data_IF_460688702731
#
_entry.id   IF_460688702731
#
_cell.length_a   1.000
_cell.length_b   1.000
_cell.length_c   1.000
_cell.angle_alpha   90.00
_cell.angle_beta   90.00
_cell.angle_gamma   90.00
#
_symmetry.space_group_name_H-M   'P 1'
#
loop_
_entity.id
_entity.type
_entity.pdbx_description
1 polymer ?
#
# COMPACT_ATOMS: atom_id res chain seq x y z
N UNK A 1 -9.27 -6.48 19.62
CA UNK A 1 -7.76 -6.35 20.74
C UNK A 1 -7.08 -5.56 19.80
N UNK A 2 -6.81 -4.35 19.94
CA UNK A 2 -5.82 -2.91 18.94
C UNK A 2 -4.64 -4.12 18.56
N UNK A 3 -4.51 -3.90 17.05
CA UNK A 3 -3.05 -4.46 16.73
C UNK A 3 -1.95 -3.92 17.30
N UNK A 4 -1.03 -5.04 17.16
CA UNK A 4 0.29 -4.25 17.84
C UNK A 4 1.57 -4.64 16.68
N UNK A 5 2.98 -4.16 17.07
CA UNK A 5 3.55 -4.74 16.14
C UNK A 5 4.95 -5.63 17.38
N UNK A 6 4.99 -6.91 17.45
CA UNK A 6 6.32 -7.57 18.05
C UNK A 6 7.22 -7.14 17.63
N UNK A 7 7.87 -6.42 18.40
CA UNK A 7 9.47 -6.14 18.47
C UNK A 7 10.51 -6.97 18.51
N UNK A 8 11.82 -7.65 18.01
CA UNK A 8 12.62 -8.61 18.88
C UNK A 8 13.87 -8.39 17.92
N UNK A 9 14.96 -9.46 17.94
CA UNK A 9 15.94 -8.97 17.75
C UNK A 9 17.09 -10.64 17.46
N UNK A 10 17.38 -11.11 16.43
CA UNK A 10 18.11 -12.20 16.57
C UNK A 10 19.90 -11.84 16.32
N UNK A 11 20.57 -12.20 17.16
CA UNK A 11 21.90 -12.22 17.40
C UNK A 11 22.14 -13.16 16.14
N UNK A 12 23.08 -12.33 15.83
CA UNK A 12 24.29 -13.57 14.38
C UNK A 12 25.13 -13.27 15.23
N UNK A 13 25.92 -14.41 13.86
CA UNK A 13 27.52 -15.43 14.49
C UNK A 13 28.41 -14.15 15.01
N UNK A 14 28.85 -13.33 15.00
CA UNK A 14 29.13 -12.03 14.94
C UNK A 14 29.03 -11.11 16.35
N UNK A 15 27.97 -11.24 16.66
CA UNK A 15 27.26 -10.35 17.86
C UNK A 15 26.57 -9.36 17.15
N UNK A 16 26.66 -9.15 16.04
CA UNK A 16 25.58 -8.02 15.11
C UNK A 16 24.19 -8.78 15.15
N UNK A 17 23.14 -8.56 15.16
CA UNK A 17 21.82 -9.01 15.45
C UNK A 17 21.16 -8.10 13.82
N UNK A 18 19.74 -9.00 13.85
CA UNK A 18 18.63 -8.63 12.42
C UNK A 18 17.72 -7.71 13.36
N UNK A 19 17.20 -6.69 13.05
CA UNK A 19 16.32 -6.53 14.23
C UNK A 19 14.87 -7.10 13.10
N UNK A 20 14.03 -7.84 14.13
CA UNK A 20 12.53 -8.26 13.63
C UNK A 20 11.45 -7.46 13.92
N UNK A 21 10.49 -6.96 12.99
CA UNK A 21 8.99 -6.51 13.25
C UNK A 21 8.55 -7.43 12.78
N UNK A 22 7.38 -7.81 13.48
CA UNK A 22 6.15 -8.73 13.44
C UNK A 22 4.82 -8.00 13.93
N UNK A 23 4.20 -7.61 12.67
CA UNK A 23 2.89 -7.23 12.59
C UNK A 23 1.85 -8.42 13.18
N UNK A 24 1.22 -7.73 14.30
CA UNK A 24 0.41 -8.92 15.00
C UNK A 24 -1.06 -8.38 15.36
N UNK A 25 -2.14 -8.85 14.69
CA UNK A 25 -3.30 -8.65 14.63
C UNK A 25 -4.11 -9.32 13.58
N UNK A 26 -3.93 -10.68 13.82
CA UNK A 26 -4.25 -11.30 12.53
C UNK A 26 -6.08 -11.70 12.74
N UNK A 27 -6.73 -11.38 13.76
CA UNK A 27 -8.10 -11.66 13.63
C UNK A 27 -8.56 -10.15 12.86
N UNK A 28 -7.67 -9.43 12.60
CA UNK A 28 -7.86 -8.56 11.24
C UNK A 28 -7.43 -8.51 10.34
N UNK A 29 -6.39 -9.81 9.76
CA UNK A 29 -5.57 -9.60 8.96
C UNK A 29 -4.23 -8.90 8.55
N UNK A 30 -4.46 -8.71 9.84
CA UNK A 30 -2.74 -7.43 10.11
C UNK A 30 -3.10 -5.88 9.57
N UNK A 31 -4.62 -5.98 9.36
CA UNK A 31 -5.05 -4.49 8.90
C UNK A 31 -4.32 -3.27 10.02
N UNK A 32 -3.43 -2.48 9.73
CA UNK A 32 -2.44 -1.28 10.00
C UNK A 32 -3.31 -0.21 11.09
N UNK A 33 -3.30 -0.66 12.05
CA UNK A 33 -3.58 0.54 13.05
C UNK A 33 -2.99 1.88 13.40
N UNK A 34 -3.42 3.11 13.98
CA UNK A 34 -2.48 3.88 14.47
C UNK A 34 -1.29 3.66 15.18
N UNK A 35 -1.83 2.59 15.96
CA UNK A 35 -0.21 1.81 17.02
C UNK A 35 0.50 1.24 16.39
N UNK A 36 0.01 0.61 16.05
CA UNK A 36 0.92 -0.46 14.92
C UNK A 36 1.80 0.99 14.19
N UNK A 37 1.42 1.51 13.37
CA UNK A 37 2.30 2.82 12.58
C UNK A 37 3.45 3.09 13.50
N UNK A 38 2.45 4.20 14.73
CA UNK A 38 3.43 4.43 15.72
C UNK A 38 4.79 3.37 16.08
N UNK A 39 4.82 2.57 16.31
CA UNK A 39 5.65 1.22 16.98
C UNK A 39 6.47 1.12 15.61
N UNK A 40 6.39 0.68 14.58
CA UNK A 40 7.12 0.60 13.63
C UNK A 40 8.10 2.02 13.24
N UNK A 41 7.21 2.99 13.30
CA UNK A 41 7.88 4.47 12.88
C UNK A 41 8.51 4.92 14.04
N UNK A 42 8.99 4.86 15.61
CA UNK A 42 9.72 4.70 16.44
C UNK A 42 10.49 3.71 16.43
N UNK A 43 10.15 2.57 16.15
CA UNK A 43 11.44 1.33 15.99
C UNK A 43 12.15 1.41 15.31
N UNK A 44 12.34 1.55 13.63
CA UNK A 44 12.83 2.07 12.68
C UNK A 44 13.68 3.57 13.16
N UNK A 45 13.44 4.54 13.62
CA UNK A 45 13.75 5.32 13.52
C UNK A 45 15.24 5.33 14.87
N UNK A 46 14.69 4.53 15.73
CA UNK A 46 16.09 3.67 16.92
C UNK A 46 17.09 3.28 15.79
N UNK A 47 16.46 1.88 15.02
CA UNK A 47 17.52 0.83 14.86
C UNK A 47 18.41 1.70 13.38
N UNK A 48 18.02 2.80 13.09
CA UNK A 48 18.71 3.28 11.44
C UNK A 48 19.85 4.03 12.45
N UNK A 49 20.16 4.17 13.87
CA UNK A 49 21.25 4.54 14.71
C UNK A 49 22.19 3.54 15.05
N UNK A 50 21.29 2.46 15.43
CA UNK A 50 22.14 1.46 16.09
C UNK A 50 23.03 0.49 15.57
N UNK A 51 24.22 0.61 15.52
CA UNK A 51 25.03 0.05 14.36
C UNK A 51 24.98 -1.43 15.27
N UNK A 52 24.51 -2.20 16.34
CA UNK A 52 24.38 -3.56 16.06
C UNK A 52 23.30 -4.19 14.87
N UNK A 53 22.60 -3.12 14.86
CA UNK A 53 20.99 -4.14 13.96
C UNK A 53 21.78 -3.50 12.57
N UNK A 54 21.83 -4.79 12.03
CA UNK A 54 23.03 -4.81 10.23
C UNK A 54 21.65 -4.69 9.04
N UNK A 55 20.33 -5.34 9.47
CA UNK A 55 19.38 -5.38 8.53
C UNK A 55 17.87 -5.80 9.18
N UNK A 56 16.92 -5.41 8.62
CA UNK A 56 15.49 -5.45 9.27
C UNK A 56 14.40 -6.17 8.62
N UNK A 57 13.94 -7.07 9.75
CA UNK A 57 13.23 -8.33 8.63
C UNK A 57 11.64 -8.04 9.29
N UNK A 58 10.97 -7.97 8.19
CA UNK A 58 9.58 -7.21 8.48
C UNK A 58 8.67 -8.60 8.07
N UNK A 59 7.92 -9.16 8.66
CA UNK A 59 6.76 -10.11 8.54
C UNK A 59 5.38 -9.87 9.23
N UNK A 60 4.21 -10.83 9.32
CA UNK A 60 3.17 -10.52 9.99
C UNK A 60 2.87 -11.83 10.53
N UNK A 61 1.98 -12.09 11.61
CA UNK A 61 1.79 -13.15 12.80
C UNK A 61 0.73 -13.94 11.67
N UNK A 62 0.87 -14.99 11.67
CA UNK A 62 -0.47 -15.68 10.87
C UNK A 62 -0.08 -16.49 9.85
N UNK A 63 -1.17 -16.86 8.81
CA UNK A 63 -0.86 -17.62 7.59
C UNK A 63 -1.87 -16.72 6.64
N UNK A 64 -2.44 -16.15 6.83
CA UNK A 64 -3.48 -15.62 5.74
C UNK A 64 -3.11 -13.77 5.25
N UNK A 65 -2.99 -13.48 5.65
CA UNK A 65 -2.21 -12.06 5.29
C UNK A 65 -0.87 -11.85 6.02
N UNK A 66 -0.07 -10.68 5.53
CA UNK A 66 0.92 -10.09 5.71
C UNK A 66 0.61 -8.36 5.99
N UNK A 67 -0.82 -8.27 5.53
CA UNK A 67 -1.17 -7.23 5.69
C UNK A 67 -2.30 -6.65 4.68
N UNK A 68 -3.48 -6.55 4.93
CA UNK A 68 -4.19 -6.10 4.18
C UNK A 68 -4.91 -4.62 3.74
N UNK A 69 -4.09 -4.07 4.38
CA UNK A 69 -4.94 -2.45 4.47
C UNK A 69 -4.11 -1.87 5.68
N UNK A 70 -4.72 -0.55 5.46
CA UNK A 70 -4.89 0.30 6.82
C UNK A 70 -6.40 0.14 7.37
N UNK A 71 -6.20 -0.02 9.03
CA UNK A 71 -8.33 0.29 10.00
C UNK A 71 -8.66 1.56 9.65
N UNK A 72 -9.11 1.29 8.16
CA UNK A 72 -10.09 2.21 7.52
C UNK A 72 -11.51 2.71 8.48
N UNK A 73 -11.68 1.48 9.28
CA UNK A 73 -12.66 1.79 10.38
C UNK A 73 -13.01 2.25 11.64
N UNK A 74 -11.64 2.44 12.38
CA UNK A 74 -10.71 3.26 13.15
C UNK A 74 -11.19 4.68 12.61
N UNK A 75 -10.65 4.97 11.43
CA UNK A 75 -10.91 6.55 10.45
C UNK A 75 -12.06 6.42 10.25
N UNK A 76 -13.37 5.89 9.86
CA UNK A 76 -14.45 6.19 9.89
C UNK A 76 -15.05 6.50 10.78
N UNK A 77 -15.19 5.51 11.91
CA UNK A 77 -15.51 6.20 13.14
C UNK A 77 -14.62 7.23 13.84
N UNK A 78 -14.00 7.95 13.53
CA UNK A 78 -13.18 9.18 13.96
C UNK A 78 -13.81 9.97 12.83
N UNK A 79 -14.11 9.77 11.96
CA UNK A 79 -15.03 11.09 11.36
C UNK A 79 -16.51 10.96 11.91
N UNK A 80 -16.88 9.90 12.14
CA UNK A 80 -18.50 9.90 12.24
C UNK A 80 -18.27 10.14 14.26
N UNK A 81 -17.57 10.24 15.04
CA UNK A 81 -17.69 10.66 16.55
C UNK A 81 -17.60 11.71 16.67
N UNK A 82 -17.25 12.81 16.30
CA UNK A 82 -17.11 14.35 16.19
C UNK A 82 -17.61 15.04 15.76
N UNK A 83 -19.19 15.69 16.55
CA UNK A 83 -20.08 16.31 16.07
C UNK A 83 -19.45 17.36 14.89
N UNK A 84 -20.74 17.28 13.82
CA UNK A 84 -19.64 17.77 12.01
C UNK A 84 -19.33 19.00 12.05
N UNK A 85 -18.13 19.34 12.73
CA UNK A 85 -16.75 20.33 12.52
C UNK A 85 -15.54 19.41 11.55
N UNK A 86 -15.36 21.15 10.31
CA UNK A 86 -14.35 20.18 9.71
C UNK A 86 -13.06 20.14 10.49
N UNK A 87 -12.84 20.62 11.43
CA UNK A 87 -11.37 20.49 12.02
C UNK A 87 -11.40 19.12 12.80
N UNK A 88 -12.50 18.70 13.08
CA UNK A 88 -12.42 17.29 13.50
C UNK A 88 -11.97 16.30 12.87
N UNK A 89 -12.25 16.23 11.58
CA UNK A 89 -12.40 15.08 10.76
C UNK A 89 -11.43 15.46 9.97
N UNK A 90 -10.71 16.66 9.43
CA UNK A 90 -9.65 17.02 9.38
C UNK A 90 -8.43 16.29 10.21
N UNK A 91 -8.27 16.30 11.14
CA UNK A 91 -7.43 16.13 12.59
C UNK A 91 -7.35 14.69 12.00
N UNK A 92 -8.85 13.71 12.15
CA UNK A 92 -8.38 12.72 11.78
C UNK A 92 -7.64 11.62 10.72
N UNK A 93 -8.37 12.81 10.11
CA UNK A 93 -7.13 12.22 8.17
C UNK A 93 -6.12 12.32 8.58
N UNK A 94 -5.69 13.75 8.78
CA UNK A 94 -4.57 14.32 8.87
C UNK A 94 -3.40 13.84 10.18
N UNK A 95 -4.13 12.55 11.40
CA UNK A 95 -3.28 12.15 12.38
C UNK A 95 -2.92 10.68 11.47
N UNK A 96 -3.74 10.14 11.15
CA UNK A 96 -3.58 8.90 10.39
C UNK A 96 -2.30 8.99 9.38
N UNK A 97 -2.76 9.46 8.13
CA UNK A 97 -2.04 9.73 7.22
C UNK A 97 -0.86 10.36 7.31
N UNK A 98 -0.72 11.59 8.25
CA UNK A 98 1.16 12.00 8.28
C UNK A 98 1.73 10.70 8.56
N UNK A 99 1.53 10.29 9.59
CA UNK A 99 2.15 8.86 10.10
C UNK A 99 2.21 7.92 9.37
N UNK A 100 1.20 7.16 8.58
CA UNK A 100 1.74 6.19 7.66
C UNK A 100 2.56 6.30 6.65
N UNK A 101 2.39 7.75 5.94
CA UNK A 101 3.14 7.98 4.53
C UNK A 101 4.42 8.59 5.08
N UNK A 102 4.94 9.05 6.47
CA UNK A 102 6.07 9.30 7.06
C UNK A 102 7.04 8.27 7.46
N UNK A 103 6.24 7.12 7.87
CA UNK A 103 6.40 5.39 8.11
C UNK A 103 6.88 5.08 6.63
N UNK A 104 5.83 5.31 5.36
CA UNK A 104 6.14 4.22 4.48
C UNK A 104 7.63 4.91 3.44
N UNK A 105 7.25 6.38 3.76
CA UNK A 105 8.53 7.15 3.52
C UNK A 105 9.93 6.98 3.71
N UNK A 106 10.25 6.44 5.37
CA UNK A 106 11.05 6.08 6.42
C UNK A 106 11.93 4.90 5.43
N UNK A 107 10.93 4.00 5.51
CA UNK A 107 10.79 2.44 5.00
C UNK A 107 11.92 2.86 3.68
N UNK A 108 11.35 3.68 2.71
CA UNK A 108 11.84 3.57 1.52
C UNK A 108 13.14 4.58 1.11
N UNK A 109 13.50 5.28 2.25
CA UNK A 109 14.63 5.59 2.54
C UNK A 109 15.93 5.04 3.81
N UNK A 110 15.24 4.40 4.12
CA UNK A 110 16.11 3.46 5.23
C UNK A 110 17.37 3.41 4.70
N UNK A 111 18.19 3.69 5.83
CA UNK A 111 19.90 3.65 5.43
C UNK A 111 20.24 2.05 5.49
N UNK A 112 19.48 0.89 5.95
CA UNK A 112 20.20 -0.52 5.98
C UNK A 112 18.78 -0.94 5.52
N UNK A 113 19.65 -2.31 5.53
CA UNK A 113 18.24 -3.32 4.54
C UNK A 113 17.10 -3.59 5.19
N UNK A 114 15.90 -3.33 4.37
CA UNK A 114 14.47 -3.91 4.92
C UNK A 114 14.55 -5.09 4.21
N UNK A 115 14.50 -6.46 5.02
CA UNK A 115 13.63 -7.46 4.13
C UNK A 115 11.89 -7.57 4.25
N UNK A 116 11.43 -7.54 3.63
CA UNK A 116 9.58 -7.58 3.78
C UNK A 116 9.65 -8.64 3.34
N UNK A 117 8.83 -9.83 3.69
CA UNK A 117 8.43 -11.47 3.90
C UNK A 117 7.10 -11.11 3.78
N UNK A 118 6.03 -10.96 2.50
CA UNK A 118 4.91 -10.73 2.15
C UNK A 118 4.50 -12.04 1.82
N UNK A 119 3.02 -12.29 2.53
CA UNK A 119 2.44 -13.70 2.39
C UNK A 119 0.89 -13.65 2.57
N UNK A 120 -0.05 -14.35 1.76
CA UNK A 120 -1.06 -14.33 1.88
C UNK A 120 -1.54 -13.13 1.22
N UNK A 121 -2.76 -12.33 1.87
CA UNK A 121 -3.17 -10.77 1.10
C UNK A 121 -2.01 -9.73 1.81
N UNK A 122 -1.55 -8.88 0.53
CA UNK A 122 -0.92 -7.71 0.67
C UNK A 122 -1.89 -6.67 0.27
N UNK A 123 -2.19 -6.02 0.46
CA UNK A 123 -3.17 -4.60 0.10
C UNK A 123 -3.14 -3.56 0.64
N UNK A 124 -3.48 -2.64 -0.45
CA UNK A 124 -3.39 -0.84 0.77
C UNK A 124 -2.50 -0.71 1.37
N UNK A 125 -2.75 -0.36 2.69
CA UNK A 125 -1.53 0.09 3.22
C UNK A 125 -0.29 -1.00 3.70
N UNK A 126 -0.63 -2.38 3.64
CA UNK A 126 0.24 -3.29 3.49
C UNK A 126 0.89 -3.02 2.62
N UNK A 127 1.06 -2.84 1.45
CA UNK A 127 1.55 -2.57 0.38
C UNK A 127 2.60 -1.39 0.12
N UNK A 128 2.22 -0.47 1.06
CA UNK A 128 2.93 1.21 1.32
C UNK A 128 4.58 0.29 2.61
N UNK A 129 3.92 -0.40 3.36
CA UNK A 129 5.34 -1.33 4.01
C UNK A 129 6.37 -1.57 3.27
N UNK A 130 5.55 -2.78 2.22
CA UNK A 130 6.22 -3.91 1.65
C UNK A 130 7.15 -3.25 0.15
N UNK A 131 6.73 -2.12 -0.26
CA UNK A 131 7.38 -1.48 -1.14
C UNK A 131 8.30 -1.03 -1.24
N UNK A 132 8.10 -0.04 0.02
CA UNK A 132 9.65 0.43 0.42
C UNK A 132 10.45 -0.31 1.19
N UNK A 133 10.30 -1.56 0.97
CA UNK A 133 11.31 -2.49 1.32
C UNK A 133 12.53 -2.42 0.49
N UNK A 134 14.01 -2.72 0.92
CA UNK A 134 14.45 -2.93 -0.51
C UNK A 134 14.98 -4.27 -0.70
N UNK A 135 14.21 -5.39 -0.01
CA UNK A 135 14.38 -6.69 -0.35
C UNK A 135 13.14 -7.51 -0.34
N UNK A 136 12.05 -7.50 -1.26
CA UNK A 136 10.70 -7.81 -1.11
C UNK A 136 10.81 -9.37 -1.94
N UNK A 137 10.39 -9.82 -1.14
CA UNK A 137 10.17 -11.67 -1.12
C UNK A 137 8.67 -11.65 -1.05
N UNK A 138 7.54 -11.94 -1.94
CA UNK A 138 6.74 -12.47 -2.24
C UNK A 138 6.84 -13.82 -1.77
N UNK A 139 5.68 -14.83 -1.05
CA UNK A 139 5.86 -15.78 -0.95
C UNK A 139 4.51 -16.12 -1.51
N UNK A 140 4.05 -17.31 -1.90
CA UNK A 140 3.90 -18.35 -3.31
C UNK A 140 2.49 -18.23 -3.07
N UNK A 141 2.15 -18.19 -1.34
CA UNK A 141 0.53 -17.82 -1.24
C UNK A 141 0.02 -15.87 -1.32
N UNK A 142 0.80 -15.16 -1.58
CA UNK A 142 0.70 -13.66 -1.95
C UNK A 142 -0.47 -13.26 -2.70
N UNK A 143 -1.12 -12.59 -2.07
CA UNK A 143 -1.93 -12.12 -3.16
C UNK A 143 -2.52 -10.45 -3.14
N UNK A 144 -1.69 -9.78 -4.07
CA UNK A 144 -1.29 -8.30 -4.34
C UNK A 144 -2.52 -7.78 -4.59
N UNK A 145 -3.16 -6.14 -4.31
CA UNK A 145 -4.25 -5.42 -4.98
C UNK A 145 -3.95 -4.41 -3.92
N UNK A 146 -4.46 -3.34 -4.78
CA UNK A 146 -5.05 -1.92 -4.62
C UNK A 146 -6.33 -1.80 -4.54
N UNK A 147 -6.86 -1.93 -3.19
CA UNK A 147 -8.73 -2.09 -4.04
C UNK A 147 -9.30 -0.86 -3.72
N UNK A 148 -8.55 0.20 -3.08
CA UNK A 148 -9.13 1.50 -3.21
C UNK A 148 -9.88 2.20 -3.40
N UNK A 149 -10.74 1.83 -4.75
CA UNK A 149 -11.07 2.59 -5.86
C UNK A 149 -12.84 1.66 -4.79
N UNK A 150 -12.94 0.71 -4.48
CA UNK A 150 -13.99 0.16 -3.98
C UNK A 150 -14.60 0.67 -2.58
N UNK A 151 -13.87 1.79 -1.39
CA UNK A 151 -13.67 2.33 -0.54
C UNK A 151 -14.01 3.87 -0.84
N UNK A 152 -14.15 4.41 -2.27
CA UNK A 152 -14.02 5.61 -2.69
C UNK A 152 -12.88 6.27 -2.40
N UNK A 153 -11.43 5.62 -2.05
CA UNK A 153 -10.08 6.12 -2.07
C UNK A 153 -9.62 6.10 -4.12
N UNK A 154 -8.20 5.84 -4.01
CA UNK A 154 -7.06 5.84 -4.97
C UNK A 154 -6.04 5.13 -4.39
N UNK A 155 -5.37 4.33 -5.17
CA UNK A 155 -4.04 3.63 -4.71
C UNK A 155 -3.13 4.64 -4.14
N UNK A 156 -2.71 4.67 -3.10
CA UNK A 156 -2.07 5.86 -1.79
C UNK A 156 -0.78 5.04 -1.80
N UNK A 157 -0.16 5.54 -0.41
CA UNK A 157 0.94 4.88 -0.02
C UNK A 157 1.92 4.28 -0.80
N UNK A 158 2.64 5.40 -1.58
CA UNK A 158 3.52 5.54 -2.66
C UNK A 158 3.21 4.66 -3.82
N UNK A 159 2.06 4.52 -4.40
CA UNK A 159 1.86 4.03 -5.36
C UNK A 159 1.85 4.88 -6.30
N UNK A 160 1.84 6.13 -6.15
CA UNK A 160 1.96 6.91 -7.71
C UNK A 160 3.70 6.77 -7.67
N UNK A 161 3.83 6.71 -6.90
CA UNK A 161 6.07 6.11 -7.14
C UNK A 161 5.89 4.94 -7.84
N UNK A 162 5.49 3.54 -7.33
CA UNK A 162 6.06 2.73 -7.68
C UNK A 162 5.20 1.48 -9.10
N UNK A 163 3.96 2.11 -9.48
CA UNK A 163 2.99 2.08 -9.82
C UNK A 163 4.09 2.49 -11.48
N UNK A 164 4.21 4.13 -11.28
CA UNK A 164 4.45 4.99 -12.74
C UNK A 164 5.70 3.73 -13.17
N UNK A 165 6.45 2.81 -12.14
CA UNK A 165 7.52 1.88 -13.20
C UNK A 165 7.02 1.17 -13.67
N UNK A 166 5.63 0.59 -13.82
CA UNK A 166 5.03 -0.56 -14.26
C UNK A 166 4.88 -0.14 -15.93
N UNK A 167 4.79 -0.68 -16.82
CA UNK A 167 3.90 -0.44 -18.08
C UNK A 167 2.69 0.29 -17.72
N UNK A 168 2.92 1.15 -18.27
CA UNK A 168 1.28 2.19 -18.22
C UNK A 168 -0.16 1.17 -18.10
N UNK A 169 -0.19 0.58 -19.11
CA UNK A 169 -1.16 -0.19 -19.17
C UNK A 169 -2.06 -1.40 -18.02
N UNK A 170 -1.05 -1.78 -17.86
CA UNK A 170 -0.64 -2.78 -16.50
C UNK A 170 -0.88 -2.01 -15.18
N UNK A 171 -0.48 -1.15 -15.43
CA UNK A 171 -0.41 0.06 -13.87
C UNK A 171 -2.38 0.46 -13.42
N UNK A 172 -2.97 1.19 -14.96
CA UNK A 172 -3.75 1.48 -15.21
C UNK A 172 -4.78 -0.35 -15.08
N UNK A 173 -4.49 -1.07 -15.56
CA UNK A 173 -5.11 -2.17 -15.36
C UNK A 173 -5.45 -2.37 -13.97
N UNK A 174 -4.26 -2.72 -13.06
CA UNK A 174 -4.06 -2.90 -11.76
C UNK A 174 -5.10 -2.15 -11.04
N UNK A 175 -5.09 -0.69 -11.01
CA UNK A 175 -5.35 0.39 -9.94
C UNK A 175 -6.86 0.58 -10.69
N UNK A 176 -7.56 0.34 -11.42
CA UNK A 176 -8.47 0.83 -12.18
C UNK A 176 -10.15 -0.36 -11.95
N UNK A 177 -9.08 -1.81 -11.41
CA UNK A 177 -10.27 -3.07 -11.35
C UNK A 177 -9.81 -3.41 -9.97
N UNK A 178 -8.65 -2.69 -9.31
CA UNK A 178 -8.69 -3.82 -8.13
C UNK A 178 -8.28 -4.85 -7.85
N UNK A 179 -8.01 -5.29 -9.21
CA UNK A 179 -7.78 -7.01 -9.55
C UNK A 179 -6.74 -7.69 -8.69
N UNK A 180 -6.49 -8.81 -8.06
CA UNK A 180 -5.64 -9.51 -7.13
C UNK A 180 -4.39 -10.23 -8.38
N UNK A 181 -3.63 -9.96 -8.18
CA UNK A 181 -2.40 -10.52 -8.82
C UNK A 181 -1.26 -11.70 -7.66
N UNK A 182 -0.86 -12.61 -8.44
CA UNK A 182 -0.06 -13.71 -7.41
C UNK A 182 1.54 -13.08 -7.43
N UNK A 183 2.31 -13.93 -6.22
CA UNK A 183 3.84 -13.59 -6.58
C UNK A 183 4.29 -13.72 -7.43
N UNK A 184 4.03 -14.80 -8.99
CA UNK A 184 5.03 -14.92 -9.57
C UNK A 184 4.18 -13.42 -11.12
N UNK A 185 3.27 -13.11 -10.85
CA UNK A 185 2.86 -11.31 -11.72
C UNK A 185 3.61 -10.71 -10.96
N UNK A 186 3.60 -10.49 -9.50
CA UNK A 186 4.50 -9.93 -8.84
C UNK A 186 6.31 -9.60 -9.61
N UNK A 187 6.49 -10.51 -9.65
CA UNK A 187 8.21 -10.88 -9.74
C UNK A 187 8.15 -10.59 -11.51
N UNK A 188 7.21 -10.86 -12.06
CA UNK A 188 7.54 -9.87 -13.46
C UNK A 188 7.05 -8.99 -13.81
N UNK A 189 6.62 -8.24 -12.83
CA UNK A 189 5.82 -6.78 -12.85
C UNK A 189 7.00 -5.77 -11.53
N UNK A 190 7.84 -6.68 -11.79
CA UNK A 190 9.07 -5.98 -10.41
C UNK A 190 8.71 -5.56 -9.32
N UNK A 191 7.04 -5.65 -8.96
CA UNK A 191 6.93 -5.60 -7.54
C UNK A 191 7.89 -6.19 -6.35
N UNK A 192 8.05 -7.47 -6.88
CA UNK A 192 8.93 -7.91 -5.90
C UNK A 192 10.01 -9.26 -6.78
N UNK A 193 11.53 -9.13 -5.97
CA UNK A 193 12.71 -9.48 -6.19
C UNK A 193 12.65 -10.86 -6.50
N UNK A 194 12.06 -11.46 -5.26
CA UNK A 194 12.19 -12.99 -4.92
C UNK A 194 10.76 -13.24 -4.55
N UNK A 195 10.25 -15.03 -4.96
CA UNK A 195 9.46 -15.60 -4.67
C UNK A 195 9.88 -17.02 -3.57
N UNK A 196 9.41 -17.13 -2.86
CA UNK A 196 9.39 -17.77 -1.90
C UNK A 196 8.48 -19.02 -1.24
N UNK A 197 8.61 -20.21 -0.78
CA UNK A 197 7.77 -21.09 -0.43
C UNK A 197 7.60 -20.60 1.38
N UNK A 198 6.34 -20.69 2.09
CA UNK A 198 6.06 -20.27 3.41
C UNK A 198 7.11 -20.87 4.32
N UNK A 199 7.43 -22.46 4.10
CA UNK A 199 8.60 -23.14 5.06
C UNK A 199 9.92 -22.93 4.64
N UNK A 200 10.42 -21.96 3.67
CA UNK A 200 11.84 -21.10 3.54
C UNK A 200 12.05 -19.99 4.49
N UNK A 201 10.96 -19.20 5.33
CA UNK A 201 11.25 -18.44 5.96
C UNK A 201 12.04 -19.05 6.77
N UNK A 202 12.13 -19.67 7.71
CA UNK A 202 12.83 -20.06 8.80
C UNK A 202 14.04 -20.44 8.42
N UNK A 203 14.60 -21.06 7.48
CA UNK A 203 15.86 -21.55 6.35
C UNK A 203 16.89 -20.45 6.20
N UNK A 204 15.95 -19.15 5.83
CA UNK A 204 16.54 -17.61 5.20
C UNK A 204 16.55 -17.06 6.41
N UNK A 205 16.29 -17.14 7.66
CA UNK A 205 16.67 -16.48 8.92
C UNK A 205 18.04 -16.99 9.70
N UNK A 206 17.86 -18.42 9.54
CA UNK A 206 19.01 -19.28 9.77
C UNK A 206 20.19 -18.90 9.38
N UNK A 207 20.16 -18.81 7.96
CA UNK A 207 21.60 -18.18 6.60
C UNK A 207 21.52 -17.16 6.64
N UNK A 208 20.72 -16.06 7.31
CA UNK A 208 20.90 -14.55 7.51
C UNK A 208 21.67 -14.70 8.83
N UNK A 209 21.41 -15.74 10.12
CA UNK A 209 21.96 -15.64 11.22
C UNK A 209 23.26 -15.56 11.72
N UNK A 210 23.41 -17.02 10.29
CA UNK A 210 24.76 -17.44 10.13
C UNK A 210 25.73 -16.40 9.76
N UNK A 211 25.76 -15.79 9.03
CA UNK A 211 26.95 -14.57 8.40
C UNK A 211 27.22 -13.71 9.67
N UNK A 212 28.66 -13.18 9.51
CA UNK A 212 29.13 -12.22 9.67
C UNK A 212 29.20 -11.16 8.88
N UNK A 213 28.33 -10.00 9.46
CA UNK A 213 28.46 -8.87 9.06
C UNK A 213 29.18 -8.15 9.30
N UNK A 214 29.99 -8.25 10.49
CA UNK A 214 31.32 -7.16 10.36
C UNK A 214 32.90 -7.79 9.40
N UNK A 215 32.55 -6.15 8.15
CA UNK A 215 33.36 -6.42 7.66
C UNK A 215 32.65 -6.37 6.05
N UNK A 216 31.70 -6.71 6.07
CA UNK A 216 31.00 -7.29 4.97
C UNK A 216 30.62 -5.69 3.99
N UNK A 217 31.51 -5.96 2.59
CA UNK A 217 31.53 -4.87 1.94
C UNK A 217 30.19 -4.25 1.68
N UNK A 218 29.31 -5.03 1.00
CA UNK A 218 27.84 -5.02 0.55
C UNK A 218 26.80 -5.89 1.04
N UNK A 219 26.55 -5.39 2.27
CA UNK A 219 25.02 -6.06 2.97
C UNK A 219 24.17 -6.37 2.11
N UNK A 220 23.62 -5.40 1.25
CA UNK A 220 22.45 -5.76 0.23
C UNK A 220 22.72 -6.96 -0.96
N UNK A 221 23.83 -7.02 -1.29
CA UNK A 221 24.33 -8.39 -2.46
C UNK A 221 24.43 -9.24 -1.69
N UNK A 222 24.56 -9.28 -0.10
CA UNK A 222 24.99 -10.49 0.59
C UNK A 222 23.36 -11.14 1.02
N UNK A 223 22.26 -9.94 0.90
CA UNK A 223 21.25 -10.39 1.15
C UNK A 223 20.64 -10.98 -0.04
N UNK A 224 20.67 -10.34 -0.80
CA UNK A 224 20.13 -10.69 -2.15
C UNK A 224 20.88 -12.45 -2.79
N UNK A 225 22.18 -12.13 -2.09
CA UNK A 225 22.73 -13.67 -2.58
C UNK A 225 22.21 -15.05 -1.75
N UNK A 226 21.79 -14.68 -0.57
CA UNK A 226 20.74 -15.69 0.71
C UNK A 226 19.72 -15.97 -0.14
N UNK A 227 18.89 -14.66 -0.32
CA UNK A 227 17.44 -14.71 -0.76
C UNK A 227 17.35 -15.58 -1.97
N UNK A 228 18.60 -15.63 -2.98
CA UNK A 228 18.64 -16.52 -4.23
C UNK A 228 18.75 -18.08 -3.91
N UNK A 229 19.33 -18.50 -2.77
CA UNK A 229 19.26 -19.45 -2.38
C UNK A 229 17.97 -20.36 -1.43
N UNK A 230 17.20 -19.70 -1.35
CA UNK A 230 15.92 -19.94 -0.50
C UNK A 230 14.74 -19.79 -2.25
N UNK A 231 14.27 -19.16 -2.95
CA UNK A 231 13.72 -18.92 -3.61
C UNK A 231 13.18 -20.32 -4.41
N UNK A 232 11.55 -20.00 -5.54
CA UNK A 232 11.27 -20.88 -6.25
C UNK A 232 12.09 -21.05 -7.64
N UNK A 233 12.62 -22.13 -8.02
CA UNK A 233 13.10 -22.46 -9.08
C UNK A 233 11.55 -22.02 -10.16
N UNK A 234 11.04 -22.63 -10.36
CA UNK A 234 9.80 -22.71 -11.26
C UNK A 234 8.20 -22.21 -10.46
N UNK A 235 8.20 -21.15 -10.22
CA UNK A 235 6.58 -20.19 -9.89
C UNK A 235 5.39 -20.62 -10.59
N UNK A 236 4.65 -21.08 -9.76
CA UNK A 236 3.11 -20.95 -10.53
C UNK A 236 2.85 -19.90 -11.99
N UNK A 237 2.07 -20.55 -12.34
CA UNK A 237 1.29 -19.35 -13.94
C UNK A 237 0.92 -17.88 -13.25
N UNK A 238 1.02 -17.00 -13.53
CA UNK A 238 0.78 -15.92 -13.67
C UNK A 238 -0.81 -15.73 -13.74
N UNK A 239 -1.51 -14.74 -12.94
CA UNK A 239 -2.80 -14.62 -12.92
C UNK A 239 -3.65 -13.20 -14.09
N UNK A 240 -2.64 -11.76 -14.34
CA UNK A 240 -2.53 -10.93 -15.21
C UNK A 240 -1.47 -11.06 -16.55
N UNK A 241 -0.60 -11.54 -16.31
CA UNK A 241 0.50 -12.03 -17.50
C UNK A 241 -0.34 -12.34 -18.74
N UNK A 242 -1.02 -13.81 -18.40
CA UNK A 242 -1.65 -14.25 -20.05
C UNK A 242 -2.43 -13.24 -20.65
N UNK A 243 -3.13 -12.32 -19.77
CA UNK A 243 -3.81 -11.00 -20.54
C UNK A 243 -3.12 -9.58 -21.30
N UNK A 244 -1.97 -9.86 -20.67
CA UNK A 244 -0.56 -8.79 -20.51
C UNK A 244 -1.45 -7.87 -22.40
N UNK A 245 -1.73 -8.77 -23.06
CA UNK A 245 -1.59 -8.36 -24.79
C UNK A 245 -2.75 -7.76 -24.76
N UNK A 246 -3.69 -8.11 -24.65
CA UNK A 246 -5.56 -7.63 -23.96
C UNK A 246 -5.64 -6.54 -23.30
N UNK A 247 -4.59 -6.24 -22.40
CA UNK A 247 -4.76 -5.42 -20.98
C UNK A 247 -4.55 -4.34 -22.00
N UNK A 248 -3.18 -4.44 -22.86
CA UNK A 248 -2.40 -3.01 -23.43
C UNK A 248 -3.45 -2.62 -24.77
N UNK A 249 -4.13 -3.28 -24.94
CA UNK A 249 -5.43 -3.21 -26.28
C UNK A 249 -6.52 -2.12 -25.16
N UNK A 250 -6.79 -2.87 -24.63
CA UNK A 250 -8.04 -2.37 -23.52
C UNK A 250 -7.99 -1.00 -22.82
N UNK A 251 -6.88 -1.05 -22.43
CA UNK A 251 -6.25 0.07 -21.61
C UNK A 251 -5.71 1.12 -22.48
N UNK A 252 -6.14 1.66 -23.34
CA UNK A 252 -5.86 2.55 -24.83
C UNK A 252 -7.07 3.62 -24.59
N UNK A 253 -6.83 5.05 -24.61
CA UNK A 253 -7.32 6.24 -24.82
C UNK A 253 -7.54 6.32 -23.51
N UNK A 254 -8.72 7.38 -23.16
CA UNK A 254 -9.15 8.46 -22.00
C UNK A 254 -10.25 7.07 -21.07
N UNK A 255 -10.19 7.45 -20.39
CA UNK A 255 -10.70 6.59 -19.11
C UNK A 255 -11.83 6.51 -19.33
N UNK A 256 -12.88 6.98 -19.91
CA UNK A 256 -14.20 6.54 -20.21
C UNK A 256 -14.24 5.31 -21.20
N UNK A 257 -13.03 5.47 -22.51
CA UNK A 257 -13.35 4.34 -23.45
C UNK A 257 -12.76 3.38 -23.04
N UNK A 258 -11.45 3.42 -21.96
CA UNK A 258 -10.98 2.34 -21.04
C UNK A 258 -11.94 1.36 -20.39
N UNK A 259 -12.78 1.95 -19.16
CA UNK A 259 -14.09 1.64 -18.38
C UNK A 259 -14.99 1.00 -19.69
N UNK A 260 -15.07 1.34 -20.53
CA UNK A 260 -16.39 0.98 -21.65
C UNK A 260 -15.50 -0.82 -22.17
N UNK A 261 -14.13 -0.63 -22.74
CA UNK A 261 -13.63 -1.47 -23.25
C UNK A 261 -13.12 -2.69 -22.19
N UNK A 262 -12.46 -2.22 -21.43
CA UNK A 262 -12.43 -3.44 -20.12
C UNK A 262 -14.05 -4.25 -19.63
N UNK A 263 -14.97 -3.73 -19.28
CA UNK A 263 -16.19 -4.07 -19.06
C UNK A 263 -17.01 -4.68 -19.58
N UNK A 264 -16.56 -4.33 -21.13
CA UNK A 264 -17.71 -4.95 -22.23
C UNK A 264 -16.73 -5.96 -23.20
N UNK A 265 -15.12 -6.40 -22.39
CA UNK A 265 -14.48 -7.21 -23.01
C UNK A 265 -15.30 -9.01 -22.96
N UNK A 266 -14.86 -9.67 -24.06
CA UNK A 266 -15.61 -10.99 -23.65
C UNK A 266 -14.57 -11.83 -23.28
N UNK A 267 -14.73 -12.22 -21.85
CA UNK A 267 -13.11 -13.11 -21.48
C UNK A 267 -14.33 -14.51 -20.79
N UNK A 268 -14.13 -15.61 -21.67
CA UNK A 268 -14.47 -16.43 -20.36
C UNK A 268 -12.97 -16.61 -19.35
N UNK A 269 -12.88 -16.22 -18.26
CA UNK A 269 -12.11 -16.46 -17.13
C UNK A 269 -12.17 -15.54 -15.80
N UNK A 270 -12.34 -16.43 -14.76
CA UNK A 270 -12.85 -15.73 -13.46
C UNK A 270 -12.21 -14.57 -12.90
N UNK A 271 -10.91 -14.38 -12.90
CA UNK A 271 -10.26 -13.27 -12.31
C UNK A 271 -10.37 -12.78 -13.28
N UNK A 272 -10.38 -12.59 -14.66
CA UNK A 272 -10.68 -11.07 -15.44
C UNK A 272 -11.97 -10.96 -15.32
N UNK A 273 -13.21 -11.97 -15.44
CA UNK A 273 -14.43 -10.98 -14.90
C UNK A 273 -14.58 -10.72 -13.64
N UNK A 274 -13.76 -10.98 -12.23
CA UNK A 274 -12.89 -10.31 -11.46
C UNK A 274 -12.97 -8.93 -11.36
N UNK A 275 -12.03 -8.35 -11.90
CA UNK A 275 -11.84 -7.42 -12.10
C UNK A 275 -12.65 -6.54 -12.98
N UNK A 276 -13.63 -7.10 -14.18
CA UNK A 276 -14.57 -6.25 -14.31
C UNK A 276 -15.73 -6.11 -13.19
N UNK A 277 -16.16 -6.81 -12.74
CA UNK A 277 -17.12 -6.63 -11.30
C UNK A 277 -16.25 -5.24 -10.39
N UNK A 278 -15.12 -5.66 -10.49
CA UNK A 278 -14.63 -4.42 -9.29
C UNK A 278 -14.42 -3.25 -9.91
N UNK A 279 -13.79 -3.25 -11.51
CA UNK A 279 -14.60 -1.83 -11.66
C UNK A 279 -15.69 -1.02 -11.74
N UNK A 280 -16.68 -2.03 -12.29
CA UNK A 280 -17.81 -1.29 -12.24
C UNK A 280 -18.75 -1.24 -10.48
N UNK A 281 -18.14 -1.68 -9.98
CA UNK A 281 -18.38 -1.53 -8.35
C UNK A 281 -17.71 0.21 -7.87
N UNK A 282 -16.57 0.08 -8.23
CA UNK A 282 -15.91 0.89 -7.64
C UNK A 282 -16.26 2.69 -7.82
N UNK A 283 -15.94 3.62 -7.50
CA UNK A 283 -16.05 5.08 -7.09
C UNK A 283 -15.67 5.36 -8.60
N UNK A 284 -16.86 6.26 -9.72
CA UNK A 284 -16.48 6.76 -10.33
C UNK A 284 -15.37 8.19 -10.29
N UNK A 285 -15.49 8.75 -8.89
CA UNK A 285 -14.63 9.72 -9.03
C UNK A 285 -13.21 9.30 -8.29
N UNK A 286 -13.13 8.57 -7.86
CA UNK A 286 -11.93 7.61 -7.47
C UNK A 286 -11.29 6.84 -8.59
N UNK A 287 -12.16 6.49 -9.77
CA UNK A 287 -11.53 6.28 -10.76
C UNK A 287 -10.99 7.71 -11.65
N UNK A 288 -11.17 8.52 -11.65
CA UNK A 288 -10.62 9.74 -12.30
C UNK A 288 -9.65 10.12 -11.38
N UNK A 289 -9.99 9.98 -10.05
CA UNK A 289 -8.15 10.55 -9.76
C UNK A 289 -7.34 9.41 -9.77
N UNK A 290 -6.99 8.42 -9.86
CA UNK A 290 -6.21 6.72 -10.46
C UNK A 290 -5.91 7.35 -11.94
N UNK A 291 -6.58 7.50 -12.43
CA UNK A 291 -6.37 7.79 -14.01
C UNK A 291 -5.78 9.11 -13.95
N UNK A 292 -6.06 9.95 -13.23
CA UNK A 292 -4.85 11.41 -13.14
C UNK A 292 -4.00 11.37 -12.81
N UNK A 293 -3.59 10.45 -11.53
CA UNK A 293 -2.54 10.01 -11.22
C UNK A 293 -1.17 9.36 -11.55
N UNK A 294 -2.20 8.55 -12.36
CA UNK A 294 -0.73 7.85 -13.41
C UNK A 294 -1.39 7.76 -14.77
N UNK A 295 -1.18 9.10 -14.81
CA UNK A 295 -1.36 9.85 -16.12
C UNK A 295 -0.28 11.11 -16.20
N UNK A 296 -0.72 11.97 -15.06
CA UNK A 296 0.11 13.15 -15.49
C UNK A 296 1.18 13.68 -13.90
N UNK A 297 1.19 12.42 -13.36
CA UNK A 297 2.20 12.77 -12.15
C UNK A 297 3.07 11.34 -12.07
N UNK A 298 3.74 10.99 -13.58
CA UNK A 298 4.75 10.10 -13.87
C UNK A 298 5.87 10.34 -13.49
N UNK A 299 6.60 11.77 -13.40
CA UNK A 299 8.20 12.06 -13.32
C UNK A 299 8.35 12.64 -11.72
N UNK A 300 7.18 12.46 -10.64
CA UNK A 300 7.76 13.12 -9.39
C UNK A 300 8.43 12.43 -8.74
N UNK A 301 9.26 12.97 -7.56
CA UNK A 301 10.16 12.14 -6.60
C UNK A 301 9.72 11.87 -5.58
N UNK A 302 10.07 10.58 -5.04
CA UNK A 302 9.12 9.29 -4.39
C UNK A 302 8.50 10.52 -2.87
N UNK A 303 9.04 11.52 -2.23
CA UNK A 303 8.76 12.70 -1.41
C UNK A 303 7.39 13.69 -2.39
N UNK A 304 8.21 13.88 -3.38
CA UNK A 304 7.17 14.40 -3.98
C UNK A 304 5.07 13.88 -4.49
N UNK A 305 5.67 12.63 -4.40
CA UNK A 305 4.50 11.84 -4.72
C UNK A 305 3.49 11.41 -3.15
N UNK A 306 4.25 11.50 -1.92
CA UNK A 306 4.00 11.34 -0.88
C UNK A 306 3.06 12.58 -0.65
N UNK A 307 3.80 13.56 -1.10
CA UNK A 307 3.37 15.18 -0.52
C UNK A 307 1.79 15.20 -1.41
N UNK A 308 2.08 14.74 -2.41
CA UNK A 308 0.35 14.67 -3.48
C UNK A 308 -0.51 13.89 -3.02
N UNK A 309 0.12 12.64 -3.05
CA UNK A 309 -1.02 11.78 -2.22
C UNK A 309 -1.76 12.16 -0.82
N UNK A 310 -0.96 13.04 0.17
CA UNK A 310 -1.68 13.33 1.17
C UNK A 310 -2.74 14.53 1.23
N UNK A 311 -2.40 15.35 0.38
CA UNK A 311 -3.17 16.16 -0.09
C UNK A 311 -4.57 15.57 -0.65
N UNK A 312 -4.63 14.26 -1.61
CA UNK A 312 -5.17 14.29 -1.98
C UNK A 312 -6.35 13.17 -1.43
N UNK A 313 -5.52 12.55 -0.21
CA UNK A 313 -6.35 11.40 0.43
C UNK A 313 -6.89 12.60 2.00
N UNK A 314 -6.49 13.47 2.40
CA UNK A 314 -7.40 14.28 2.97
C UNK A 314 -8.52 14.68 2.31
N UNK A 315 -8.23 15.28 0.54
CA UNK A 315 -9.59 15.61 0.41
C UNK A 315 -10.68 14.11 -0.65
N UNK A 316 -10.20 13.28 -0.48
CA UNK A 316 -10.81 11.74 -0.26
C UNK A 316 -11.48 11.64 0.74
N UNK A 317 -11.28 11.82 2.21
CA UNK A 317 -11.94 11.43 3.23
C UNK A 317 -12.82 12.92 3.99
N UNK A 318 -12.78 14.24 3.15
CA UNK A 318 -13.34 15.35 3.67
C UNK A 318 -14.40 15.43 2.34
N UNK A 319 -14.30 15.34 1.08
CA UNK A 319 -15.46 15.59 -0.09
C UNK A 319 -15.47 14.42 -0.91
N UNK A 320 -14.53 13.56 -0.90
CA UNK A 320 -15.02 12.29 -1.88
C UNK A 320 -16.02 11.26 -1.38
N UNK A 321 -15.84 10.10 -1.81
CA UNK A 321 -16.90 9.15 -2.02
C UNK A 321 -16.41 8.32 -0.67
N UNK A 322 -15.19 8.38 -0.23
CA UNK A 322 -14.35 7.84 1.24
C UNK A 322 -15.55 7.18 2.23
N UNK A 323 -16.38 8.24 2.63
CA UNK A 323 -17.11 7.85 3.89
C UNK A 323 -18.11 7.03 2.91
N UNK A 324 -19.08 7.05 2.19
CA UNK A 324 -19.55 6.21 1.76
C UNK A 324 -19.27 4.88 1.30
N UNK A 325 -18.10 4.63 0.54
CA UNK A 325 -17.88 3.14 0.65
C UNK A 325 -17.48 2.69 1.80
N UNK A 326 -16.53 3.16 2.67
CA UNK A 326 -16.14 2.26 4.25
C UNK A 326 -17.77 1.77 4.93
N UNK A 327 -18.92 3.01 4.77
CA UNK A 327 -20.04 2.37 5.47
C UNK A 327 -20.72 1.07 4.63
N UNK A 328 -20.50 1.28 2.93
CA UNK A 328 -21.33 0.12 2.37
C UNK A 328 -20.39 -1.08 2.04
N UNK A 329 -19.35 -1.29 2.43
CA UNK A 329 -18.21 -2.06 2.57
C UNK A 329 -18.19 -2.96 3.61
N UNK A 330 -17.93 -2.02 4.98
CA UNK A 330 -17.10 -2.23 5.54
C UNK A 330 -17.62 -2.07 7.22
N UNK A 331 -18.77 -1.40 7.38
CA UNK A 331 -19.42 -0.90 8.29
C UNK A 331 -20.99 -1.73 8.29
N UNK A 332 -21.33 -1.62 7.10
CA UNK A 332 -23.14 -2.05 6.85
C UNK A 332 -23.13 -3.50 6.26
N UNK A 333 -21.77 -3.46 5.24
CA UNK A 333 -21.68 -4.44 4.82
C UNK A 333 -22.39 -4.95 3.34
N UNK A 334 -23.22 -3.91 2.95
CA UNK A 334 -24.29 -4.39 1.92
C UNK A 334 -23.85 -4.22 0.48
N UNK A 335 -22.74 -4.06 0.36
CA UNK A 335 -21.74 -3.66 -1.02
C UNK A 335 -22.74 -3.23 -1.61
N UNK A 336 -23.79 -1.62 -1.52
CA UNK A 336 -24.43 -0.52 -1.88
C UNK A 336 -24.26 0.49 -1.67
N UNK A 337 -22.56 1.37 -2.74
CA UNK A 337 -22.56 2.17 -1.98
C UNK A 337 -23.61 3.23 -3.18
N UNK A 338 -23.84 4.36 -2.64
CA UNK A 338 -24.21 5.98 -3.28
C UNK A 338 -23.23 6.52 -3.56
N UNK A 339 -22.35 6.84 -4.53
CA UNK A 339 -21.31 7.46 -5.30
C UNK A 339 -21.88 8.38 -5.27
N UNK A 340 -21.19 10.03 -5.05
CA UNK A 340 -21.45 10.73 -5.82
C UNK A 340 -21.82 10.88 -7.52
N UNK A 341 -21.50 10.59 -8.29
CA UNK A 341 -21.22 9.89 -9.38
C UNK A 341 -21.80 8.93 -9.35
N UNK A 342 -22.35 8.53 -11.15
CA UNK A 342 -23.13 7.42 -11.75
C UNK A 342 -21.93 6.94 -12.65
N UNK A 343 -21.37 7.71 -13.42
CA UNK A 343 -20.16 7.02 -14.40
C UNK A 343 -19.01 8.37 -14.24
N UNK A 344 -17.98 7.61 -14.73
CA UNK A 344 -16.49 8.49 -15.09
C UNK A 344 -17.00 9.93 -15.38
N UNK A 345 -17.47 9.54 -16.53
CA UNK A 345 -18.00 11.09 -17.31
C UNK A 345 -19.19 11.59 -16.67
N UNK A 346 -19.36 11.55 -15.53
CA UNK A 346 -20.01 12.54 -14.58
C UNK A 346 -19.18 13.54 -13.98
N UNK A 347 -17.82 13.12 -13.91
CA UNK A 347 -17.04 14.03 -12.93
C UNK A 347 -16.68 14.76 -13.42
N UNK A 348 -16.76 16.48 -13.30
CA UNK A 348 -16.28 17.15 -14.24
C UNK A 348 -14.65 17.58 -13.84
N UNK A 349 -14.15 18.12 -15.10
CA UNK A 349 -12.43 18.72 -14.85
C UNK A 349 -12.38 19.37 -13.64
N UNK A 350 -13.30 20.61 -13.12
CA UNK A 350 -13.36 21.26 -11.98
C UNK A 350 -14.10 20.62 -11.14
N UNK A 351 -14.43 19.53 -10.64
CA UNK A 351 -14.81 19.12 -9.73
C UNK A 351 -13.20 18.13 -9.28
N UNK A 352 -12.81 17.56 -10.18
CA UNK A 352 -11.28 16.62 -10.50
C UNK A 352 -10.03 17.28 -9.87
N UNK A 353 -9.95 18.93 -10.29
CA UNK A 353 -8.74 19.53 -10.43
C UNK A 353 -9.17 19.82 -8.83
N UNK A 354 -10.29 20.07 -8.22
CA UNK A 354 -10.77 20.02 -6.69
C UNK A 354 -9.71 19.53 -5.95
N UNK A 355 -9.34 18.04 -5.93
CA UNK A 355 -8.94 16.92 -5.43
C UNK A 355 -7.47 16.93 -5.75
N UNK A 356 -6.65 17.71 -6.60
CA UNK A 356 -5.37 17.95 -6.64
C UNK A 356 -4.41 19.49 -6.52
N UNK A 357 -5.79 20.16 -6.43
CA UNK A 357 -5.40 21.64 -5.62
C UNK A 357 -5.02 21.48 -4.02
N UNK A 358 -3.60 22.17 -3.85
CA UNK A 358 -3.28 21.78 -2.16
C UNK A 358 -4.96 22.08 -1.51
N UNK A 359 -4.64 21.54 0.12
CA UNK A 359 -5.94 22.00 1.10
C UNK A 359 -5.22 23.35 1.55
N UNK A 360 -5.83 24.64 0.92
CA UNK A 360 -5.63 26.09 1.24
C UNK A 360 -6.24 26.38 3.15
N UNK A 361 -5.12 26.65 4.10
CA UNK A 361 -5.44 27.46 5.13
C UNK A 361 -6.25 28.45 4.76
N UNK A 362 -6.84 29.21 3.91
CA UNK A 362 -7.40 29.79 3.68
C UNK A 362 -9.08 29.52 2.95
N UNK A 363 -9.06 28.24 2.81
CA UNK A 363 -10.62 27.85 2.05
C UNK A 363 -10.84 26.91 3.43
N UNK A 364 -9.55 26.65 4.49
CA UNK A 364 -10.06 25.71 5.87
C UNK A 364 -8.99 26.17 6.73
N UNK A 365 -9.58 27.51 7.57
CA UNK A 365 -8.72 27.94 8.80
C UNK A 365 -8.78 27.43 9.76
N UNK A 366 -7.49 26.36 9.81
CA UNK A 366 -6.81 26.10 11.00
C UNK A 366 -7.21 27.02 12.12
N UNK A 367 -8.18 26.24 13.19
CA UNK A 367 -8.48 27.30 14.05
C UNK A 367 -7.14 26.68 15.08
N UNK A 368 -6.40 27.36 15.39
CA UNK A 368 -4.90 27.61 15.87
C UNK A 368 -5.60 27.16 17.53
N UNK A 369 -5.38 26.18 17.94
CA UNK A 369 -4.90 25.43 19.48
C UNK A 369 -4.44 24.29 19.47
N UNK A 370 -3.69 23.96 19.22
CA UNK A 370 -2.58 23.68 20.47
C UNK A 370 -1.34 23.63 19.99
N UNK A 371 -0.28 24.39 19.66
CA UNK A 371 1.19 24.71 19.71
C UNK A 371 1.13 25.15 20.87
N UNK A 372 1.25 24.31 21.93
CA UNK A 372 1.79 24.50 23.27
C UNK A 372 3.35 24.65 23.20
N UNK A 373 3.53 25.53 22.99
CA UNK A 373 4.85 26.31 23.19
C UNK A 373 5.71 25.57 24.15
N UNK A 374 6.79 25.08 23.33
CA UNK A 374 7.92 24.74 24.14
C UNK A 374 8.75 25.95 24.19
N UNK A 375 8.87 26.34 25.35
CA UNK A 375 9.58 28.02 25.76
C UNK A 375 10.53 27.37 26.71
N UNK A 376 11.91 27.25 26.54
CA UNK A 376 13.21 27.44 27.55
C UNK A 376 13.59 25.72 27.43
#
# INVERSE_FOLDING_TARGET
>A
MTGTVNVSQIECADGSAIGVLELDNPAALNALSYVMIEQLYKQLNEWQMDDSIVAVFLHAQGEKAFCAGGDIQAIYRALENKEQDFDSAFSAMETFFDLEYRCDHLIHTYPKPIIAWGHGYLMGGGVGLFMGASHRVAETTTRFAMPEIKIGLYPDVGATYFLNQLPKHLALFLSLTACQINATDMKALGLSQWIAKPESKQALLDLLTSISWKGEANINEKIATTLRSVQVDEPSEGMLMPYAGLIEQLCSGDLDSIVRAISSADVDNKWFVNAQKALNYGSPLSLNITYQQLTQYQNLSLKACFDMEFNLTLRCGLEGDFREGVRALIIDKTNQPTWQHRTVSDVTPQALERFFAPIDSAEYPLTASSVATAVL
#
